data_IF_992690327776
#
_entry.id   IF_992690327776
#
_cell.length_a   1.000
_cell.length_b   1.000
_cell.length_c   1.000
_cell.angle_alpha   90.00
_cell.angle_beta   90.00
_cell.angle_gamma   90.00
#
_symmetry.space_group_name_H-M   'P 1'
#
loop_
_entity.id
_entity.type
_entity.pdbx_description
1 polymer ?
#
# COMPACT_ATOMS: atom_id res chain seq x y z
N UNK A 1 -26.13 -3.41 -2.89
CA UNK A 1 -27.46 -2.66 -4.07
C UNK A 1 -28.78 -2.99 -3.83
N UNK A 2 -29.03 -3.26 -3.36
CA UNK A 2 -30.79 -3.72 -2.45
C UNK A 2 -31.22 -2.51 -1.99
N UNK A 3 -30.28 -1.20 -1.12
CA UNK A 3 -30.90 -0.33 -0.76
C UNK A 3 -30.70 0.70 -1.60
N UNK A 4 -30.10 0.80 -2.48
CA UNK A 4 -30.43 1.71 -3.43
C UNK A 4 -31.25 1.71 -4.64
N UNK A 5 -31.73 0.50 -5.18
CA UNK A 5 -33.08 0.35 -5.67
C UNK A 5 -34.32 0.61 -5.33
N UNK A 6 -34.34 0.82 -3.79
CA UNK A 6 -35.70 1.54 -3.12
C UNK A 6 -35.86 2.61 -3.21
N UNK A 7 -34.55 3.52 -3.43
CA UNK A 7 -34.60 4.85 -3.01
C UNK A 7 -34.08 6.07 -4.03
N UNK A 8 -33.93 5.29 -5.17
CA UNK A 8 -33.26 6.17 -6.33
C UNK A 8 -34.69 6.35 -7.66
N UNK A 9 -34.70 7.67 -7.90
CA UNK A 9 -35.72 7.90 -8.96
C UNK A 9 -35.80 7.26 -10.07
N UNK A 10 -36.64 7.40 -10.94
CA UNK A 10 -37.20 6.05 -12.43
C UNK A 10 -35.85 6.82 -12.94
N UNK A 11 -35.57 8.32 -13.03
CA UNK A 11 -34.81 8.44 -14.17
C UNK A 11 -33.84 10.08 -13.31
N UNK A 12 -32.75 10.19 -13.69
CA UNK A 12 -31.34 10.71 -12.89
C UNK A 12 -31.19 12.51 -14.32
N UNK A 13 -31.47 13.15 -13.92
CA UNK A 13 -31.34 14.40 -14.56
C UNK A 13 -31.18 15.28 -13.60
N UNK A 14 -29.76 15.81 -13.29
CA UNK A 14 -28.91 17.12 -12.69
C UNK A 14 -27.98 17.22 -12.72
N UNK A 15 -27.84 18.74 -12.55
CA UNK A 15 -26.27 19.45 -12.97
C UNK A 15 -25.38 19.43 -11.43
N UNK A 16 -24.27 19.15 -11.42
CA UNK A 16 -23.23 19.29 -10.68
C UNK A 16 -22.65 20.57 -10.89
N UNK A 17 -22.55 21.41 -9.94
CA UNK A 17 -21.13 22.99 -9.67
C UNK A 17 -20.31 22.65 -9.00
N UNK A 18 -19.47 22.40 -9.60
CA UNK A 18 -17.90 22.33 -8.36
C UNK A 18 -17.35 23.58 -8.44
N UNK A 19 -17.14 24.55 -7.50
CA UNK A 19 -16.36 25.35 -7.63
C UNK A 19 -15.07 25.61 -6.48
N UNK A 20 -14.25 26.22 -6.46
CA UNK A 20 -13.33 26.67 -5.68
C UNK A 20 -12.91 28.30 -4.84
N UNK A 21 -12.51 28.35 -4.04
CA UNK A 21 -12.44 29.77 -3.82
C UNK A 21 -11.34 30.62 -4.64
N UNK A 22 -10.13 29.65 -5.12
CA UNK A 22 -9.45 30.20 -6.38
C UNK A 22 -10.23 30.70 -7.49
N UNK A 23 -11.38 30.50 -7.62
CA UNK A 23 -11.98 30.98 -9.04
C UNK A 23 -12.52 30.20 -9.93
N UNK A 24 -11.57 28.66 -9.32
CA UNK A 24 -12.58 27.51 -10.42
C UNK A 24 -13.98 27.33 -10.61
N UNK A 25 -14.19 27.35 -11.24
CA UNK A 25 -15.61 26.86 -11.42
C UNK A 25 -16.18 25.75 -12.78
N UNK A 26 -16.54 24.43 -12.44
CA UNK A 26 -16.97 23.51 -13.60
C UNK A 26 -17.86 22.55 -13.02
N UNK A 27 -18.75 22.15 -14.51
CA UNK A 27 -20.09 21.62 -14.53
C UNK A 27 -20.25 20.59 -15.08
N UNK A 28 -21.16 19.81 -14.68
CA UNK A 28 -21.19 18.35 -14.75
C UNK A 28 -22.79 17.73 -15.14
N UNK A 29 -23.04 17.01 -16.08
CA UNK A 29 -24.23 17.25 -16.43
C UNK A 29 -24.71 15.63 -16.24
N UNK A 30 -25.78 14.82 -14.98
CA UNK A 30 -26.15 13.53 -15.20
C UNK A 30 -27.31 13.76 -16.31
N UNK A 31 -27.85 12.85 -17.27
CA UNK A 31 -29.21 13.04 -17.58
C UNK A 31 -29.41 11.49 -18.26
N UNK A 32 -30.72 11.14 -18.21
CA UNK A 32 -30.72 9.85 -18.31
C UNK A 32 -29.81 8.82 -19.10
N UNK A 33 -29.57 9.37 -20.46
CA UNK A 33 -28.84 9.07 -21.19
C UNK A 33 -27.26 8.83 -20.94
N UNK A 34 -26.50 9.52 -19.71
CA UNK A 34 -25.35 9.99 -19.61
C UNK A 34 -25.40 9.22 -17.81
N UNK A 35 -26.54 8.81 -17.32
CA UNK A 35 -27.04 7.93 -15.77
C UNK A 35 -26.03 6.95 -15.42
N UNK A 36 -25.30 6.39 -16.43
CA UNK A 36 -24.45 5.17 -16.03
C UNK A 36 -23.30 5.20 -16.59
N UNK A 37 -23.00 6.77 -16.83
CA UNK A 37 -21.38 6.80 -17.10
C UNK A 37 -20.48 8.11 -15.81
N UNK A 38 -19.34 7.52 -15.88
CA UNK A 38 -18.97 7.91 -14.37
C UNK A 38 -18.27 9.50 -14.90
N UNK A 39 -18.63 10.53 -14.38
CA UNK A 39 -18.57 11.72 -15.26
C UNK A 39 -16.91 11.64 -14.04
N UNK A 40 -15.88 13.19 -14.71
CA UNK A 40 -14.71 12.59 -13.85
C UNK A 40 -13.67 14.07 -14.04
N UNK A 41 -13.54 14.75 -12.93
CA UNK A 41 -13.12 15.99 -13.09
C UNK A 41 -11.55 16.03 -12.30
N UNK A 42 -10.73 16.56 -12.80
CA UNK A 42 -9.41 16.86 -11.93
C UNK A 42 -9.63 18.11 -11.99
N UNK A 43 -9.25 18.43 -10.26
CA UNK A 43 -9.18 19.77 -9.63
C UNK A 43 -7.37 19.84 -9.83
N UNK A 44 -7.19 21.34 -9.70
CA UNK A 44 -5.31 21.08 -9.69
C UNK A 44 -5.04 21.01 -8.17
N UNK A 45 -3.93 20.86 -8.02
CA UNK A 45 -3.10 20.26 -6.85
C UNK A 45 -2.99 21.19 -5.77
N UNK A 46 -3.29 22.74 -5.85
CA UNK A 46 -3.51 23.69 -4.99
C UNK A 46 -4.82 23.97 -4.66
N UNK A 47 -5.72 22.86 -4.79
CA UNK A 47 -7.18 23.40 -4.38
C UNK A 47 -7.14 22.59 -3.13
N UNK A 48 -7.49 23.23 -1.89
CA UNK A 48 -7.95 22.98 -0.53
C UNK A 48 -9.32 23.19 -0.34
N UNK A 49 -10.15 23.49 -0.70
CA UNK A 49 -11.91 23.89 -0.84
C UNK A 49 -12.23 23.94 -1.78
N UNK A 50 -13.82 23.08 -1.36
CA UNK A 50 -14.40 22.82 -2.90
C UNK A 50 -15.78 23.20 -2.53
N UNK A 51 -16.99 23.63 -2.95
CA UNK A 51 -17.94 23.91 -2.85
C UNK A 51 -18.88 22.95 -4.00
N UNK A 52 -19.73 22.24 -3.56
CA UNK A 52 -20.20 21.44 -4.64
C UNK A 52 -21.76 21.96 -4.34
N UNK A 53 -22.49 22.20 -5.23
CA UNK A 53 -23.49 22.53 -5.57
C UNK A 53 -24.90 21.55 -6.60
N UNK A 54 -25.67 21.00 -6.13
CA UNK A 54 -26.16 20.04 -6.94
C UNK A 54 -27.70 20.74 -7.23
N UNK A 55 -28.42 20.40 -8.40
CA UNK A 55 -29.65 20.78 -8.78
C UNK A 55 -30.15 19.96 -9.83
N UNK A 56 -31.24 19.64 -9.16
CA UNK A 56 -32.36 18.78 -10.44
C UNK A 56 -32.92 17.53 -9.71
N UNK A 57 -33.13 16.13 -10.25
CA UNK A 57 -33.28 14.99 -9.44
C UNK A 57 -32.83 13.96 -9.79
N UNK A 58 -32.63 13.12 -9.17
CA UNK A 58 -31.59 11.71 -9.20
C UNK A 58 -31.25 11.39 -8.27
N UNK A 59 -30.19 10.04 -7.99
CA UNK A 59 -29.51 9.58 -7.25
C UNK A 59 -28.02 9.49 -7.56
N UNK A 60 -26.82 9.73 -6.74
CA UNK A 60 -25.13 9.40 -7.53
C UNK A 60 -24.30 9.44 -6.71
N UNK A 61 -23.30 8.54 -6.33
CA UNK A 61 -22.13 8.97 -5.62
C UNK A 61 -21.26 10.12 -6.15
N UNK A 62 -21.02 10.88 -5.24
CA UNK A 62 -20.41 12.05 -5.43
C UNK A 62 -18.95 11.56 -4.85
N UNK A 63 -17.53 11.13 -5.28
CA UNK A 63 -16.04 10.58 -4.72
C UNK A 63 -14.84 11.85 -5.05
N UNK A 64 -14.27 12.14 -3.88
CA UNK A 64 -13.04 13.08 -4.09
C UNK A 64 -12.31 11.60 -4.11
N UNK A 65 -11.31 11.88 -4.73
CA UNK A 65 -9.82 11.03 -4.96
C UNK A 65 -8.81 12.15 -4.66
N UNK A 66 -7.87 12.42 -4.07
CA UNK A 66 -6.70 12.60 -3.31
C UNK A 66 -5.25 11.82 -3.60
N UNK A 67 -4.09 12.21 -3.75
CA UNK A 67 -2.90 11.50 -3.83
C UNK A 67 -1.95 12.40 -3.40
N UNK A 68 -1.41 12.27 -2.74
CA UNK A 68 0.04 12.89 -1.91
C UNK A 68 0.84 12.22 -1.79
N UNK A 69 2.64 12.47 -1.46
CA UNK A 69 3.43 12.23 -1.18
C UNK A 69 3.42 12.27 0.34
N UNK A 70 3.16 11.62 1.09
CA UNK A 70 3.78 11.23 3.03
C UNK A 70 5.09 11.30 3.10
N UNK A 71 6.14 11.74 3.49
CA UNK A 71 7.03 11.22 4.28
C UNK A 71 6.86 9.46 4.61
N UNK A 72 7.75 8.54 4.89
CA UNK A 72 7.27 7.56 5.43
C UNK A 72 7.58 7.58 7.14
N UNK A 73 6.64 7.88 7.51
CA UNK A 73 6.77 8.04 9.08
C UNK A 73 5.89 6.54 9.74
N UNK A 74 7.06 6.11 10.71
CA UNK A 74 6.33 5.39 11.60
C UNK A 74 6.62 6.13 12.72
N UNK A 75 5.73 7.01 13.35
CA UNK A 75 5.83 7.59 13.97
C UNK A 75 5.69 7.04 15.64
N UNK A 76 5.05 5.79 15.47
CA UNK A 76 4.92 4.82 16.37
C UNK A 76 4.56 3.13 16.10
N UNK A 77 6.03 2.77 15.59
CA UNK A 77 5.97 1.33 14.89
C UNK A 77 5.35 0.65 15.69
N UNK A 78 4.13 -0.53 15.27
CA UNK A 78 3.76 -1.89 16.51
C UNK A 78 4.75 -2.78 15.96
N UNK A 79 5.63 -2.76 15.08
CA UNK A 79 6.73 -3.98 14.78
C UNK A 79 7.48 -3.13 15.01
N UNK A 80 8.77 -4.27 15.50
CA UNK A 80 9.89 -3.78 15.97
C UNK A 80 10.69 -4.86 14.44
N UNK A 81 11.60 -3.95 13.49
CA UNK A 81 12.36 -5.40 12.61
C UNK A 81 13.54 -4.63 12.73
N UNK A 82 14.61 -5.77 12.75
CA UNK A 82 16.18 -5.86 12.83
C UNK A 82 16.09 -6.36 11.93
N UNK A 83 16.94 -5.62 10.88
CA UNK A 83 17.71 -6.52 9.60
C UNK A 83 19.32 -6.65 9.60
N UNK A 84 19.75 -7.76 9.30
CA UNK A 84 21.47 -7.80 9.10
C UNK A 84 21.23 -8.12 7.66
N UNK A 85 22.76 -7.44 7.10
CA UNK A 85 23.18 -7.72 5.76
C UNK A 85 24.13 -7.72 5.36
N UNK A 86 24.24 -8.51 4.25
CA UNK A 86 25.30 -9.04 3.52
C UNK A 86 25.49 -9.10 1.98
N UNK A 87 26.20 -8.31 1.53
CA UNK A 87 26.07 -7.84 -0.11
C UNK A 87 27.12 -7.99 -0.88
N UNK A 88 26.55 -8.89 -1.43
CA UNK A 88 28.44 -9.09 -2.61
C UNK A 88 28.09 -8.24 -3.59
N UNK A 89 28.86 -8.60 -4.82
CA UNK A 89 28.51 -7.06 -6.05
C UNK A 89 27.78 -7.57 -7.25
N UNK A 90 27.20 -8.39 -6.75
CA UNK A 90 25.71 -9.01 -7.32
C UNK A 90 24.79 -9.29 -6.92
N UNK A 91 24.16 -9.81 -5.18
CA UNK A 91 23.41 -10.21 -4.77
C UNK A 91 22.84 -9.03 -2.95
N UNK A 92 21.94 -8.86 -2.65
CA UNK A 92 21.84 -8.17 -1.43
C UNK A 92 21.20 -9.61 -0.22
N UNK A 93 21.84 -9.83 0.27
CA UNK A 93 20.91 -10.97 1.22
C UNK A 93 21.08 -10.66 2.59
N UNK A 94 19.50 -10.64 3.00
CA UNK A 94 18.93 -10.23 4.20
C UNK A 94 18.36 -11.46 5.20
N UNK A 95 18.76 -11.35 6.72
CA UNK A 95 18.28 -11.73 7.54
C UNK A 95 17.80 -10.67 8.07
N UNK A 96 16.24 -10.87 8.11
CA UNK A 96 15.43 -9.99 8.74
C UNK A 96 14.54 -10.54 9.85
N UNK A 97 14.18 -10.09 11.10
CA UNK A 97 13.88 -10.35 12.36
C UNK A 97 12.45 -8.98 12.13
N UNK A 98 11.63 -9.68 12.64
CA UNK A 98 10.27 -9.64 12.53
C UNK A 98 9.32 -9.75 14.47
N UNK A 99 8.82 -9.08 14.67
CA UNK A 99 7.94 -9.30 16.23
C UNK A 99 7.22 -8.09 16.50
N UNK A 100 5.88 -8.17 17.20
CA UNK A 100 4.86 -7.28 17.38
C UNK A 100 5.62 -6.28 18.48
N UNK A 101 4.75 -5.19 18.62
CA UNK A 101 5.23 -4.63 19.56
C UNK A 101 3.60 -4.11 20.25
N UNK A 102 2.99 -4.91 21.54
CA UNK A 102 1.64 -4.73 21.69
C UNK A 102 2.00 -3.28 22.06
N UNK A 103 0.38 -2.17 22.44
CA UNK A 103 0.17 -1.37 23.77
C UNK A 103 -0.35 -1.86 24.43
N UNK A 104 -1.02 -2.86 24.81
CA UNK A 104 -1.56 -3.45 25.74
C UNK A 104 -1.14 -4.78 25.96
N UNK A 105 -1.15 -5.30 27.05
CA UNK A 105 -0.69 -6.78 27.47
C UNK A 105 -1.58 -8.04 26.50
N UNK A 106 -2.76 -7.54 26.78
CA UNK A 106 -3.53 -9.03 25.93
C UNK A 106 -3.55 -8.19 24.34
N UNK A 107 -3.00 -7.77 23.50
CA UNK A 107 -2.57 -7.30 22.46
C UNK A 107 -2.35 -8.57 21.69
N UNK A 108 -2.85 -9.00 20.62
CA UNK A 108 -2.24 -10.00 19.71
C UNK A 108 -2.38 -9.65 18.62
N UNK A 109 -1.43 -10.07 17.12
CA UNK A 109 -1.52 -9.86 15.68
C UNK A 109 -2.10 -10.98 15.43
N UNK A 110 -3.13 -10.90 14.54
CA UNK A 110 -3.22 -12.10 13.61
C UNK A 110 -2.62 -11.66 11.93
N UNK A 111 -3.33 -12.44 10.81
CA UNK A 111 -2.55 -12.07 9.85
C UNK A 111 -1.26 -11.03 9.61
N UNK A 112 -0.09 -11.64 9.50
CA UNK A 112 0.33 -10.23 9.59
C UNK A 112 1.58 -10.48 8.22
N UNK A 113 1.55 -9.46 7.23
CA UNK A 113 2.36 -9.50 5.78
C UNK A 113 3.62 -8.78 6.22
N UNK A 114 5.10 -9.57 5.86
CA UNK A 114 5.79 -8.94 5.69
C UNK A 114 6.22 -8.73 4.30
N UNK A 115 6.21 -7.45 3.75
CA UNK A 115 6.81 -7.20 2.22
C UNK A 115 8.20 -6.54 2.27
N UNK A 116 9.31 -7.35 1.31
CA UNK A 116 10.09 -6.86 0.62
C UNK A 116 10.10 -6.79 -0.82
N UNK A 117 10.29 -4.66 -0.55
CA UNK A 117 10.76 -4.46 -1.48
C UNK A 117 12.23 -4.23 -2.37
N UNK A 118 12.46 -4.91 -3.67
CA UNK A 118 13.90 -4.96 -3.53
C UNK A 118 14.36 -3.15 -4.24
N UNK A 119 15.64 -2.73 -3.61
CA UNK A 119 16.23 -1.46 -4.76
C UNK A 119 15.98 -1.77 -5.81
N UNK A 120 16.26 -0.48 -6.63
CA UNK A 120 15.82 -0.68 -8.42
C UNK A 120 17.55 -1.84 -8.97
N UNK A 121 16.69 -2.40 -9.78
CA UNK A 121 17.66 -2.96 -10.36
C UNK A 121 18.06 -4.82 -9.77
N UNK A 122 17.42 -4.98 -8.62
CA UNK A 122 17.31 -6.07 -8.16
C UNK A 122 15.73 -6.71 -8.46
N UNK A 123 15.88 -8.43 -8.46
CA UNK A 123 15.13 -9.30 -7.94
C UNK A 123 15.16 -9.97 -6.74
N UNK A 124 14.17 -10.78 -6.56
CA UNK A 124 14.36 -11.79 -5.22
C UNK A 124 14.98 -13.00 -6.19
N UNK A 125 15.85 -14.02 -5.56
CA UNK A 125 16.68 -14.73 -5.50
C UNK A 125 15.94 -16.09 -5.60
N UNK A 126 15.81 -17.30 -6.29
CA UNK A 126 15.32 -18.25 -6.46
C UNK A 126 15.54 -19.25 -5.52
N UNK A 127 16.25 -19.50 -5.04
CA UNK A 127 16.84 -19.93 -4.06
C UNK A 127 16.21 -19.38 -2.55
N UNK A 128 15.73 -18.26 -2.08
CA UNK A 128 15.13 -17.54 -1.41
C UNK A 128 14.05 -18.24 -1.03
N UNK A 129 13.07 -18.54 -2.67
CA UNK A 129 11.91 -18.96 -2.57
C UNK A 129 11.60 -20.44 -1.82
N UNK A 130 13.05 -20.47 -2.54
CA UNK A 130 13.15 -23.11 -1.97
C UNK A 130 13.15 -22.97 -0.51
N UNK A 131 13.73 -21.87 0.02
CA UNK A 131 14.24 -21.77 1.99
C UNK A 131 12.89 -21.54 2.62
N UNK A 132 12.71 -20.50 1.95
CA UNK A 132 11.13 -19.81 2.54
C UNK A 132 9.61 -21.03 2.66
N UNK A 133 9.57 -21.59 1.57
CA UNK A 133 8.80 -22.54 1.49
C UNK A 133 8.99 -23.88 2.41
N UNK A 134 10.42 -24.36 3.17
CA UNK A 134 10.54 -24.79 3.92
C UNK A 134 10.31 -24.27 5.33
N UNK A 135 9.98 -22.93 5.65
CA UNK A 135 9.82 -22.36 6.73
C UNK A 135 8.55 -22.76 7.10
N UNK A 136 8.30 -23.16 8.07
CA UNK A 136 6.74 -23.72 8.77
C UNK A 136 5.94 -22.39 9.59
N UNK A 137 6.99 -21.27 9.54
CA UNK A 137 6.26 -20.15 10.37
C UNK A 137 5.62 -19.41 8.70
N UNK A 138 6.21 -19.54 7.74
CA UNK A 138 5.37 -19.19 6.33
C UNK A 138 4.55 -19.93 5.95
N UNK A 139 3.32 -19.10 6.03
CA UNK A 139 2.59 -19.74 5.40
C UNK A 139 2.09 -19.25 4.28
N UNK A 140 2.08 -18.49 3.10
CA UNK A 140 2.05 -18.24 2.12
C UNK A 140 3.25 -17.24 1.49
N UNK A 141 3.70 -17.15 0.37
CA UNK A 141 4.80 -16.34 -0.51
C UNK A 141 4.47 -16.18 -1.72
N UNK A 142 4.21 -15.04 -1.92
CA UNK A 142 3.84 -14.23 -3.30
C UNK A 142 5.11 -13.08 -3.70
N UNK A 143 5.35 -13.43 -5.25
CA UNK A 143 6.61 -12.49 -5.43
C UNK A 143 5.04 -11.69 -6.91
N UNK A 144 5.40 -10.40 -6.62
CA UNK A 144 4.90 -9.10 -7.96
C UNK A 144 5.62 -8.38 -8.20
N UNK A 145 4.93 -7.80 -9.57
CA UNK A 145 6.20 -6.74 -9.82
C UNK A 145 7.08 -7.55 -10.65
N UNK A 146 7.47 -8.22 -11.41
CA UNK A 146 8.42 -9.18 -11.88
C UNK A 146 9.66 -9.82 -11.43
N UNK A 147 9.03 -9.79 -9.92
CA UNK A 147 9.45 -10.48 -9.00
C UNK A 147 10.20 -9.50 -8.36
N UNK A 148 10.30 -7.86 -8.31
CA UNK A 148 10.90 -6.97 -7.66
C UNK A 148 10.09 -6.67 -5.89
N UNK A 149 9.23 -7.49 -5.86
CA UNK A 149 8.46 -7.75 -4.65
C UNK A 149 8.21 -8.86 -4.01
N UNK A 150 8.78 -9.19 -2.70
CA UNK A 150 8.51 -10.40 -2.13
C UNK A 150 7.26 -9.71 -0.69
N UNK A 151 6.14 -10.84 -0.94
CA UNK A 151 4.94 -10.91 0.30
C UNK A 151 5.05 -12.08 0.88
N UNK A 152 5.56 -12.41 2.47
CA UNK A 152 5.20 -12.92 3.29
C UNK A 152 3.97 -13.60 4.12
N UNK A 153 3.55 -14.12 4.47
CA UNK A 153 2.48 -14.29 5.27
C UNK A 153 2.08 -15.50 6.55
N UNK A 154 1.98 -14.78 7.24
CA UNK A 154 2.26 -15.27 8.77
C UNK A 154 0.72 -15.25 9.53
N UNK A 155 0.73 -16.40 10.08
CA UNK A 155 -0.45 -16.07 10.76
C UNK A 155 -0.80 -15.12 11.84
N UNK A 156 0.38 -14.79 12.79
CA UNK A 156 0.64 -13.68 13.62
C UNK A 156 2.45 -13.90 14.03
N UNK A 157 2.35 -12.60 14.61
CA UNK A 157 3.68 -12.40 14.98
C UNK A 157 3.94 -12.47 16.50
N UNK A 158 4.87 -13.11 17.08
CA UNK A 158 4.75 -13.15 18.62
C UNK A 158 5.46 -11.78 19.31
N UNK A 159 5.54 -11.49 20.43
CA UNK A 159 5.71 -9.94 21.31
C UNK A 159 7.10 -10.29 21.47
N UNK A 160 7.64 -12.04 21.87
CA UNK A 160 8.75 -11.76 22.98
C UNK A 160 10.14 -12.21 21.82
N UNK A 161 9.68 -13.43 20.78
CA UNK A 161 10.74 -14.05 20.38
C UNK A 161 10.59 -13.67 18.68
N UNK A 162 11.50 -13.02 18.12
CA UNK A 162 11.51 -12.55 17.01
C UNK A 162 11.31 -13.82 15.78
N UNK A 163 10.24 -13.36 14.68
CA UNK A 163 10.58 -14.17 13.57
C UNK A 163 11.40 -14.03 12.54
N UNK A 164 12.08 -14.79 12.13
CA UNK A 164 12.98 -14.36 11.49
C UNK A 164 12.96 -15.13 9.83
N UNK A 165 13.41 -14.57 9.10
CA UNK A 165 13.74 -15.12 7.18
C UNK A 165 15.05 -14.50 6.77
N UNK A 166 15.60 -15.73 5.94
CA UNK A 166 16.20 -15.23 5.03
C UNK A 166 16.30 -14.86 3.91
N UNK A 167 16.36 -13.62 2.92
CA UNK A 167 15.73 -13.02 1.79
C UNK A 167 17.12 -12.45 0.98
N UNK A 168 16.90 -13.05 0.05
CA UNK A 168 18.08 -12.79 -1.03
C UNK A 168 17.90 -12.41 -2.19
N UNK A 169 18.13 -10.96 -2.60
CA UNK A 169 17.97 -10.71 -4.03
C UNK A 169 19.04 -10.46 -5.19
N UNK A 170 18.63 -10.68 -6.19
CA UNK A 170 19.88 -10.64 -7.11
C UNK A 170 19.89 -9.30 -8.30
N UNK A 171 21.06 -9.11 -8.88
CA UNK A 171 21.14 -8.22 -9.56
C UNK A 171 21.08 -8.15 -11.17
N UNK A 172 19.73 -7.96 -11.32
CA UNK A 172 19.43 -8.06 -12.83
C UNK A 172 20.06 -7.10 -13.90
N UNK A 173 19.81 -5.37 -13.22
CA UNK A 173 20.39 -4.13 -14.03
C UNK A 173 21.50 -2.93 -12.71
N UNK A 174 22.42 -2.47 -14.13
CA UNK A 174 22.82 -1.29 -13.41
C UNK A 174 21.58 -0.16 -13.44
N UNK A 175 21.39 0.04 -11.90
CA UNK A 175 20.48 1.47 -12.37
C UNK A 175 21.47 2.58 -11.60
N UNK A 176 21.12 3.94 -12.07
CA UNK A 176 21.86 5.10 -11.75
C UNK A 176 21.04 6.01 -11.20
N UNK A 177 21.15 6.26 -9.76
CA UNK A 177 20.13 6.86 -9.02
C UNK A 177 19.07 6.15 -8.19
N UNK A 178 19.17 5.13 -7.33
CA UNK A 178 18.87 4.28 -6.92
C UNK A 178 17.82 4.19 -5.98
N UNK A 179 16.69 3.75 -5.95
CA UNK A 179 15.61 4.28 -5.46
C UNK A 179 15.91 3.01 -3.75
N UNK A 180 15.80 3.24 -2.63
CA UNK A 180 16.35 2.31 -1.77
C UNK A 180 15.10 1.07 -1.54
N UNK A 181 15.41 -0.38 -1.03
CA UNK A 181 14.69 -1.12 -0.98
C UNK A 181 13.82 -0.92 0.35
N UNK A 182 12.52 -0.93 0.44
CA UNK A 182 12.04 -0.79 1.56
C UNK A 182 11.16 -2.80 2.31
N UNK A 183 11.26 -2.79 3.71
CA UNK A 183 11.14 -3.59 4.31
C UNK A 183 9.55 -3.44 4.88
N UNK A 184 8.32 -4.00 4.60
CA UNK A 184 7.79 -3.22 5.19
C UNK A 184 6.42 -4.39 6.47
N UNK A 185 6.80 -4.51 7.69
CA UNK A 185 5.71 -5.30 8.31
C UNK A 185 3.94 -4.56 8.86
N UNK A 186 3.03 -5.46 8.50
CA UNK A 186 1.72 -4.88 9.00
C UNK A 186 0.22 -5.94 9.09
N UNK A 187 -0.29 -5.52 10.03
CA UNK A 187 -1.41 -6.69 10.41
C UNK A 187 -2.07 -6.09 9.00
N UNK A 188 -3.12 -7.49 8.75
CA UNK A 188 -4.09 -7.28 7.62
C UNK A 188 -4.80 -6.90 7.59
N UNK A 189 -5.70 -7.03 9.02
CA UNK A 189 -6.86 -6.34 9.15
C UNK A 189 -6.83 -5.47 10.02
N UNK A 190 -5.90 -4.52 10.51
CA UNK A 190 -5.87 -3.25 10.76
C UNK A 190 -4.30 -2.87 10.14
N UNK A 191 -4.17 -2.55 9.00
CA UNK A 191 -2.87 -1.53 8.34
C UNK A 191 -2.28 -0.51 8.96
N UNK A 192 -3.22 0.43 9.89
CA UNK A 192 -1.90 1.32 10.86
C UNK A 192 -1.74 1.09 11.64
N UNK A 193 -1.49 -0.46 12.14
CA UNK A 193 -0.51 -1.18 12.81
C UNK A 193 0.86 -1.54 11.64
N UNK A 194 1.92 -0.79 11.86
CA UNK A 194 3.27 -1.21 10.69
C UNK A 194 4.44 -0.99 11.27
N UNK A 195 5.22 -1.37 10.93
CA UNK A 195 6.60 -0.91 10.96
C UNK A 195 7.08 -0.53 9.23
N UNK A 196 8.17 -0.18 8.81
CA UNK A 196 9.58 -0.08 7.76
C UNK A 196 11.01 -0.11 8.02
N UNK A 197 11.21 -0.47 7.22
CA UNK A 197 13.05 -0.25 7.43
C UNK A 197 13.66 -0.45 5.96
N UNK A 198 14.01 1.04 5.72
CA UNK A 198 15.06 0.70 4.61
C UNK A 198 16.19 0.57 4.55
N UNK A 199 16.57 -0.61 3.21
CA UNK A 199 18.37 -0.99 2.40
C UNK A 199 18.40 -0.80 1.14
N UNK A 200 19.87 -0.56 1.12
CA UNK A 200 20.42 -0.74 0.13
C UNK A 200 21.37 -1.39 -0.31
N UNK A 201 21.32 -1.74 -1.81
CA UNK A 201 22.41 -3.34 -2.01
C UNK A 201 23.63 -2.23 -1.96
N UNK A 202 25.05 -3.21 -1.84
CA UNK A 202 25.91 -2.64 -2.23
C UNK A 202 26.45 -1.75 -3.06
N UNK A 203 26.86 -0.48 -3.18
CA UNK A 203 27.76 0.83 -3.87
C UNK A 203 28.83 0.10 -4.38
N UNK A 204 28.99 0.55 -5.80
CA UNK A 204 30.15 0.10 -6.31
C UNK A 204 31.02 1.69 -6.60
#
# INVERSE_FOLDING_TARGET
ADYSRKLSPSQNNYEIVISSPSGQRQTLSVNPQSSLISQRLTLPSSTRKVNVAITGTGTGVFQVAYQFNAPPTDAEPRFEIVKTQQDTDTAVNLNICARYKPKKPDEVTNMVLMEVLFPSGYVVADETLNRLKSNKQVRKIETKRDETRLVLYFDSLPTENATCVDVSGLRKAIVLGRIAGLIKVYDYYEPAREAMQYFLGKEM
#
